data_IF_871256584057
#
_entry.id   IF_871256584057
#
_cell.length_a   1.000
_cell.length_b   1.000
_cell.length_c   1.000
_cell.angle_alpha   90.00
_cell.angle_beta   90.00
_cell.angle_gamma   90.00
#
_symmetry.space_group_name_H-M   'P 1'
#
loop_
_entity.id
_entity.type
_entity.pdbx_description
1 polymer ?
#
# COMPACT_ATOMS: atom_id res chain seq x y z
N UNK A 1 3.52 -20.36 -5.09
CA UNK A 1 3.90 -19.17 -5.55
C UNK A 1 3.01 -18.25 -4.80
N UNK A 2 1.02 -19.19 -5.42
CA UNK A 2 -0.25 -18.85 -4.59
C UNK A 2 0.38 -17.91 -2.97
N UNK A 3 0.58 -19.11 -2.56
CA UNK A 3 0.83 -18.44 -0.82
C UNK A 3 1.49 -17.40 -0.59
N UNK A 4 3.01 -17.02 -1.52
CA UNK A 4 3.86 -16.04 -1.11
C UNK A 4 2.80 -14.91 -1.45
N UNK A 5 2.40 -14.96 -2.41
CA UNK A 5 1.24 -13.77 -2.95
C UNK A 5 -0.10 -13.25 -2.00
N UNK A 6 -0.43 -14.75 -1.56
CA UNK A 6 -1.23 -14.24 -0.56
C UNK A 6 -0.86 -13.95 1.14
N UNK A 7 0.49 -14.65 1.20
CA UNK A 7 0.95 -13.87 2.41
C UNK A 7 1.63 -12.47 3.02
N UNK A 8 1.57 -11.66 1.73
CA UNK A 8 1.79 -10.31 0.83
C UNK A 8 0.82 -9.24 1.02
N UNK A 9 -0.56 -9.84 0.26
CA UNK A 9 -1.67 -8.93 0.57
C UNK A 9 -2.00 -8.84 1.82
N UNK A 10 -2.22 -9.99 2.60
CA UNK A 10 -2.54 -9.67 3.91
C UNK A 10 -1.95 -9.06 5.04
N UNK A 11 -0.55 -8.69 5.06
CA UNK A 11 0.16 -7.86 5.24
C UNK A 11 -0.29 -6.13 5.42
N UNK A 12 -0.59 -6.10 3.59
CA UNK A 12 -1.47 -5.18 3.66
C UNK A 12 -2.74 -4.81 4.28
N UNK A 13 -3.63 -6.08 4.20
CA UNK A 13 -5.18 -5.89 5.10
C UNK A 13 -5.02 -5.94 6.22
N UNK A 14 -3.94 -6.43 7.27
CA UNK A 14 -3.96 -5.98 8.75
C UNK A 14 -3.87 -4.79 9.12
N UNK A 15 -2.96 -3.79 8.33
CA UNK A 15 -2.38 -2.53 8.63
C UNK A 15 -3.85 -1.58 8.13
N UNK A 16 -4.98 -2.13 7.77
CA UNK A 16 -6.37 -1.62 7.19
C UNK A 16 -7.40 -1.33 7.63
N UNK A 17 -7.85 -2.51 8.32
CA UNK A 17 -9.00 -3.05 9.25
C UNK A 17 -9.35 -2.14 10.34
N UNK A 18 -10.61 -1.29 9.61
CA UNK A 18 -11.25 -0.38 10.82
C UNK A 18 -12.87 -0.92 11.20
N UNK A 19 -12.59 -1.54 12.28
CA UNK A 19 -13.86 -1.34 13.37
C UNK A 19 -14.00 -2.26 14.70
N UNK A 20 -13.02 -2.76 14.97
CA UNK A 20 -12.49 -3.18 16.35
C UNK A 20 -10.92 -2.16 16.90
N UNK A 21 -10.44 -2.29 18.42
CA UNK A 21 -9.56 -1.83 18.51
C UNK A 21 -8.38 -1.39 18.14
N UNK A 22 -7.91 -0.48 18.03
CA UNK A 22 -6.63 -0.19 17.18
C UNK A 22 -5.73 -1.35 16.96
N UNK A 23 -5.63 -1.14 15.63
CA UNK A 23 -5.04 -2.32 14.84
C UNK A 23 -3.32 -2.61 15.90
N UNK A 24 -2.84 -1.37 16.13
CA UNK A 24 -1.68 -1.51 16.74
C UNK A 24 -1.70 -1.89 17.90
N UNK A 25 -2.71 -2.57 19.23
CA UNK A 25 -2.41 -2.16 20.62
C UNK A 25 -2.50 -4.01 20.82
N UNK A 26 -2.69 -4.66 19.82
CA UNK A 26 -2.79 -6.21 19.85
C UNK A 26 -1.39 -6.70 19.77
N UNK A 27 -0.03 -5.86 19.19
CA UNK A 27 1.01 -6.32 18.88
C UNK A 27 1.99 -5.59 19.80
N UNK A 28 1.49 -4.87 20.42
CA UNK A 28 2.45 -4.14 21.70
C UNK A 28 3.19 -5.07 22.64
N UNK A 29 2.20 -6.19 23.28
CA UNK A 29 2.39 -7.13 23.82
C UNK A 29 3.21 -8.44 23.45
N UNK A 30 3.41 -8.63 22.16
CA UNK A 30 3.80 -9.86 21.54
C UNK A 30 5.02 -10.06 21.15
N UNK A 31 5.52 -8.68 20.61
CA UNK A 31 6.88 -8.43 19.70
C UNK A 31 7.62 -7.95 20.57
N UNK A 32 9.19 -7.95 20.98
CA UNK A 32 10.40 -7.93 21.59
C UNK A 32 10.62 -6.56 21.40
N UNK A 33 9.88 -5.53 21.38
CA UNK A 33 10.02 -4.01 21.18
C UNK A 33 11.12 -3.42 22.27
N UNK A 34 11.43 -4.22 23.47
CA UNK A 34 11.93 -3.62 24.21
C UNK A 34 13.57 -3.41 23.97
N UNK A 35 13.54 -5.14 23.10
CA UNK A 35 15.29 -5.34 22.59
C UNK A 35 15.42 -4.60 21.52
N UNK A 36 14.16 -4.56 20.57
CA UNK A 36 14.49 -4.12 19.54
C UNK A 36 15.13 -2.29 19.85
N UNK A 37 14.14 -1.56 20.82
CA UNK A 37 14.55 -0.67 20.58
C UNK A 37 15.96 -0.64 21.95
N UNK A 38 16.59 -1.32 22.48
CA UNK A 38 18.22 -1.47 22.96
C UNK A 38 19.09 -1.45 22.47
N UNK A 39 18.73 -1.43 20.79
CA UNK A 39 19.69 -1.60 19.86
C UNK A 39 19.63 -0.32 19.17
N UNK A 40 19.16 0.52 19.70
CA UNK A 40 19.12 1.84 19.05
C UNK A 40 19.49 3.00 20.29
N UNK A 41 20.45 3.70 19.60
CA UNK A 41 20.11 5.23 21.10
C UNK A 41 19.59 6.99 19.68
N UNK A 42 18.98 7.27 20.08
CA UNK A 42 18.89 8.45 19.76
C UNK A 42 19.77 9.60 19.92
N UNK A 43 20.62 10.21 18.65
CA UNK A 43 21.51 11.16 18.66
C UNK A 43 21.54 12.32 17.72
N UNK A 44 21.98 13.18 18.49
CA UNK A 44 21.59 14.78 17.51
C UNK A 44 22.89 14.44 15.78
N UNK A 45 22.26 14.75 14.43
CA UNK A 45 22.69 14.44 13.50
C UNK A 45 23.86 15.65 13.27
N UNK A 46 24.95 15.68 12.59
CA UNK A 46 25.50 16.90 12.41
C UNK A 46 25.41 17.90 11.84
N UNK A 47 25.74 18.97 11.85
CA UNK A 47 25.44 20.32 11.43
C UNK A 47 25.17 20.31 10.16
N UNK A 48 25.30 19.63 9.03
CA UNK A 48 25.00 18.98 7.77
C UNK A 48 23.90 18.90 7.32
N UNK A 49 23.06 18.23 8.96
CA UNK A 49 21.87 17.45 8.75
C UNK A 49 20.53 18.03 9.59
N UNK A 50 20.92 19.61 9.61
CA UNK A 50 19.90 20.53 10.45
C UNK A 50 19.68 20.20 11.64
N UNK A 51 20.90 19.49 12.70
CA UNK A 51 20.75 18.95 13.61
C UNK A 51 19.24 18.40 14.26
N UNK A 52 18.47 17.61 13.22
CA UNK A 52 18.16 17.00 13.63
C UNK A 52 18.22 15.18 14.48
N UNK A 53 17.21 14.81 15.23
CA UNK A 53 17.56 13.52 15.61
C UNK A 53 17.24 12.60 15.08
N UNK A 54 18.26 11.13 14.86
CA UNK A 54 18.04 10.44 14.60
C UNK A 54 18.48 8.65 15.48
N UNK A 55 17.86 7.68 15.12
CA UNK A 55 18.00 6.37 15.40
C UNK A 55 19.44 6.12 15.12
N UNK A 56 20.26 5.87 15.93
CA UNK A 56 21.95 4.95 15.69
C UNK A 56 21.86 3.54 15.97
N UNK A 57 22.46 3.05 15.53
CA UNK A 57 22.32 1.17 15.93
C UNK A 57 23.86 1.62 17.05
N UNK A 58 23.38 1.06 17.99
CA UNK A 58 24.49 0.62 19.17
C UNK A 58 24.87 -0.53 18.64
N UNK A 59 26.64 -0.94 18.22
CA UNK A 59 27.49 -1.69 18.44
C UNK A 59 27.56 -2.72 19.92
N UNK A 60 26.08 -3.16 20.66
CA UNK A 60 26.64 -4.08 21.58
C UNK A 60 26.56 -5.30 20.92
N UNK A 61 27.67 -6.20 21.49
CA UNK A 61 27.82 -8.03 21.48
C UNK A 61 26.76 -8.16 20.70
N UNK A 62 25.28 -8.22 21.44
CA UNK A 62 24.32 -9.05 21.74
C UNK A 62 23.29 -8.33 20.70
N UNK A 63 23.87 -7.08 20.06
CA UNK A 63 23.12 -6.49 19.30
C UNK A 63 22.02 -7.23 18.04
N UNK A 64 22.98 -8.07 17.34
CA UNK A 64 22.95 -9.05 16.15
C UNK A 64 21.59 -10.13 16.35
N UNK A 65 21.53 -10.55 17.53
CA UNK A 65 20.94 -11.53 18.44
C UNK A 65 19.76 -10.91 18.31
N UNK A 66 19.28 -9.99 19.38
CA UNK A 66 18.49 -8.97 19.53
C UNK A 66 17.52 -8.45 18.46
N UNK A 67 18.24 -7.93 17.19
CA UNK A 67 17.70 -7.68 16.20
C UNK A 67 17.20 -9.36 15.20
N UNK A 68 17.94 -10.48 15.18
CA UNK A 68 17.51 -11.54 14.83
C UNK A 68 16.04 -12.11 15.85
N UNK A 69 16.32 -12.08 16.91
CA UNK A 69 15.08 -12.73 17.55
C UNK A 69 13.69 -12.09 17.10
N UNK A 70 13.88 -10.36 17.09
CA UNK A 70 12.57 -9.15 16.78
C UNK A 70 12.10 -9.91 15.54
N UNK A 71 13.12 -10.16 14.61
CA UNK A 71 12.51 -10.51 13.01
C UNK A 71 11.80 -11.80 13.09
N UNK A 72 12.50 -12.72 13.88
CA UNK A 72 12.02 -13.75 13.90
C UNK A 72 10.52 -13.97 14.69
N UNK A 73 10.58 -13.14 15.75
CA UNK A 73 8.91 -13.32 16.40
C UNK A 73 7.86 -12.18 15.44
N UNK A 74 8.40 -11.13 14.82
CA UNK A 74 7.80 -10.31 13.86
C UNK A 74 7.19 -11.56 12.63
N UNK A 75 8.05 -11.95 11.89
CA UNK A 75 7.80 -12.83 10.80
C UNK A 75 6.77 -13.91 11.42
N UNK A 76 7.11 -14.57 12.42
CA UNK A 76 5.79 -15.57 13.29
C UNK A 76 4.74 -14.81 12.77
N UNK A 77 4.88 -13.53 14.00
CA UNK A 77 3.53 -13.07 14.17
C UNK A 77 2.56 -12.44 12.91
N UNK A 78 3.20 -12.00 12.18
CA UNK A 78 2.40 -12.24 10.55
C UNK A 78 2.24 -12.96 10.13
N UNK A 79 2.63 -13.92 10.07
CA UNK A 79 2.15 -15.57 9.26
C UNK A 79 1.12 -16.09 10.16
N UNK A 80 1.36 -16.00 11.56
CA UNK A 80 -0.28 -16.39 12.28
C UNK A 80 -1.10 -15.46 11.74
N UNK A 81 -0.92 -14.35 11.79
CA UNK A 81 -2.20 -13.60 11.10
C UNK A 81 -2.85 -13.29 10.29
N UNK A 82 -1.70 -14.07 9.03
CA UNK A 82 -1.63 -14.25 7.73
C UNK A 82 -2.78 -14.98 7.45
N UNK A 83 -2.58 -15.94 8.64
CA UNK A 83 -3.34 -17.21 8.71
C UNK A 83 -4.72 -17.20 8.70
N UNK A 84 -5.05 -16.41 10.13
CA UNK A 84 -5.94 -15.58 11.02
C UNK A 84 -7.38 -15.12 10.04
N UNK A 85 -6.72 -14.01 8.93
CA UNK A 85 -7.31 -13.41 7.68
C UNK A 85 -7.65 -13.92 6.71
N UNK A 86 -6.95 -15.02 6.24
CA UNK A 86 -7.24 -15.98 5.19
C UNK A 86 -8.53 -16.47 5.28
N UNK A 87 -8.76 -17.23 6.54
CA UNK A 87 -9.96 -17.43 7.00
C UNK A 87 -11.20 -17.32 7.15
N UNK A 88 -11.15 -15.80 7.01
CA UNK A 88 -12.42 -14.84 6.75
C UNK A 88 -13.18 -15.11 5.67
N UNK A 89 -12.11 -15.60 4.16
CA UNK A 89 -12.24 -15.56 2.70
C UNK A 89 -12.56 -17.27 2.56
N UNK A 90 -13.44 -17.73 1.58
CA UNK A 90 -13.25 -18.57 1.37
C UNK A 90 -12.28 -19.40 0.77
N UNK A 91 -11.59 -20.79 1.02
CA UNK A 91 -10.30 -21.57 0.67
C UNK A 91 -10.09 -21.96 -0.62
N UNK A 92 -11.29 -21.73 -1.36
CA UNK A 92 -11.46 -22.13 -2.66
C UNK A 92 -12.72 -20.93 -3.45
N UNK A 93 -12.25 -20.42 -4.19
CA UNK A 93 -13.08 -19.88 -5.90
C UNK A 93 -13.11 -20.43 -6.68
N UNK A 94 -14.36 -20.05 -7.15
CA UNK A 94 -14.36 -20.59 -8.68
C UNK A 94 -13.85 -19.47 -9.46
N UNK A 95 -13.38 -20.23 -10.65
CA UNK A 95 -13.15 -18.96 -12.00
C UNK A 95 -13.92 -18.47 -12.14
N UNK A 96 -13.88 -17.07 -11.64
CA UNK A 96 -14.83 -15.95 -12.45
C UNK A 96 -14.74 -15.88 -14.39
N UNK A 97 -15.94 -16.31 -14.98
CA UNK A 97 -16.18 -15.93 -16.28
C UNK A 97 -15.46 -14.55 -16.53
N UNK A 98 -14.56 -13.92 -17.31
CA UNK A 98 -14.30 -12.87 -18.44
C UNK A 98 -15.25 -11.67 -18.17
N UNK A 99 -16.04 -11.64 -18.45
CA UNK A 99 -17.59 -10.72 -18.37
C UNK A 99 -17.64 -10.75 -16.72
N UNK A 100 -17.60 -11.16 -15.91
CA UNK A 100 -18.11 -11.69 -14.89
C UNK A 100 -17.61 -10.42 -13.83
N UNK A 101 -18.20 -9.77 -13.47
CA UNK A 101 -18.33 -8.62 -12.65
C UNK A 101 -17.53 -8.66 -10.93
N UNK A 102 -16.18 -8.86 -10.82
CA UNK A 102 -15.54 -9.01 -9.99
C UNK A 102 -15.29 -7.97 -8.62
N UNK A 103 -15.47 -6.83 -8.80
CA UNK A 103 -15.87 -5.10 -8.70
C UNK A 103 -17.45 -5.27 -8.13
N UNK A 104 -17.88 -5.54 -7.30
CA UNK A 104 -19.01 -4.89 -6.98
C UNK A 104 -19.11 -3.38 -6.67
N UNK A 105 -20.80 -2.79 -7.04
CA UNK A 105 -21.08 -1.73 -7.09
C UNK A 105 -20.39 -1.25 -5.23
N UNK A 106 -20.73 -1.66 -4.82
CA UNK A 106 -20.53 -1.20 -3.13
C UNK A 106 -18.95 -0.99 -2.71
N UNK A 107 -18.22 -2.26 -3.66
CA UNK A 107 -16.49 -1.74 -3.31
C UNK A 107 -16.09 -0.85 -4.49
N UNK A 108 -17.07 -0.59 -5.76
CA UNK A 108 -16.71 0.06 -6.61
C UNK A 108 -16.41 1.70 -6.02
N UNK A 109 -17.69 2.26 -5.55
CA UNK A 109 -17.97 3.32 -4.64
C UNK A 109 -17.36 3.36 -3.32
N UNK A 110 -16.88 2.20 -2.74
CA UNK A 110 -16.03 2.40 -1.69
C UNK A 110 -14.37 2.92 -1.96
N UNK A 111 -14.02 2.53 -3.29
CA UNK A 111 -12.13 2.66 -3.90
C UNK A 111 -12.29 4.02 -4.56
N UNK A 112 -13.71 4.01 -5.07
CA UNK A 112 -13.97 5.55 -6.33
C UNK A 112 -13.01 6.57 -5.58
N UNK A 113 -13.33 6.91 -4.29
CA UNK A 113 -12.40 8.24 -4.07
C UNK A 113 -11.00 8.42 -4.04
N UNK A 114 -10.17 7.03 -3.61
CA UNK A 114 -9.03 7.01 -4.03
C UNK A 114 -8.53 6.50 -5.53
N UNK A 115 -9.15 6.28 -5.86
CA UNK A 115 -9.22 6.01 -7.65
C UNK A 115 -8.99 7.35 -8.30
N UNK A 116 -9.87 8.45 -7.83
CA UNK A 116 -10.16 9.59 -8.39
C UNK A 116 -8.58 10.15 -8.43
N UNK A 117 -7.92 10.15 -6.98
CA UNK A 117 -6.79 10.73 -6.74
C UNK A 117 -5.57 10.23 -7.84
N UNK A 118 -5.45 8.94 -7.90
CA UNK A 118 -4.22 8.44 -8.98
C UNK A 118 -4.61 8.46 -10.49
N UNK A 119 -5.76 8.56 -11.03
CA UNK A 119 -6.68 8.54 -11.77
C UNK A 119 -7.78 9.20 -12.17
N UNK A 120 -7.69 10.90 -11.84
CA UNK A 120 -8.63 11.69 -12.13
C UNK A 120 -10.01 11.75 -13.08
N UNK A 121 -11.26 11.52 -13.13
CA UNK A 121 -12.11 11.95 -14.35
C UNK A 121 -11.28 12.80 -15.46
N UNK A 122 -10.78 12.70 -16.53
CA UNK A 122 -10.63 13.22 -17.76
C UNK A 122 -11.82 14.09 -18.12
N UNK A 123 -12.24 14.95 -17.33
CA UNK A 123 -13.27 16.00 -18.26
C UNK A 123 -12.48 16.81 -18.95
N UNK A 124 -13.10 17.01 -20.36
CA UNK A 124 -12.21 18.06 -21.41
C UNK A 124 -13.52 19.19 -21.00
N UNK A 125 -13.14 19.99 -20.90
CA UNK A 125 -13.90 21.51 -20.87
C UNK A 125 -13.54 21.67 -22.43
N UNK A 126 -14.12 21.56 -23.71
CA UNK A 126 -14.35 21.98 -25.07
C UNK A 126 -13.18 22.98 -25.15
N UNK A 127 -12.09 22.50 -25.70
CA UNK A 127 -11.03 23.18 -27.65
C UNK A 127 -11.10 22.04 -28.09
N UNK A 128 -11.77 22.77 -29.18
CA UNK A 128 -12.62 22.03 -31.33
C UNK A 128 -12.44 20.66 -30.70
N UNK A 129 -14.27 20.74 -31.62
CA UNK A 129 -15.05 20.11 -32.76
C UNK A 129 -14.42 18.70 -33.21
N UNK A 130 -15.53 17.67 -33.08
CA UNK A 130 -15.46 16.47 -33.61
C UNK A 130 -14.90 15.25 -32.48
N UNK A 131 -14.40 14.84 -31.33
CA UNK A 131 -14.84 14.51 -30.90
C UNK A 131 -15.87 14.49 -29.67
N UNK A 132 -17.08 13.21 -29.64
CA UNK A 132 -18.41 13.10 -28.68
C UNK A 132 -17.69 13.20 -26.99
N UNK A 133 -17.49 14.39 -26.50
CA UNK A 133 -17.43 14.87 -25.36
C UNK A 133 -18.51 14.14 -24.11
N UNK A 134 -17.87 13.10 -23.30
CA UNK A 134 -18.33 13.24 -21.75
C UNK A 134 -19.46 13.68 -21.57
N UNK A 135 -20.54 13.50 -21.14
CA UNK A 135 -21.90 14.21 -20.67
C UNK A 135 -22.88 13.52 -19.85
N UNK A 136 -22.28 12.74 -18.66
CA UNK A 136 -22.80 12.15 -17.20
C UNK A 136 -22.07 12.04 -16.57
N UNK A 137 -21.77 12.60 -15.51
CA UNK A 137 -20.82 12.36 -14.15
C UNK A 137 -21.20 10.73 -13.71
N UNK A 138 -20.25 9.67 -13.10
CA UNK A 138 -20.71 8.89 -12.90
C UNK A 138 -21.20 9.13 -11.37
N UNK A 139 -22.84 8.59 -10.94
CA UNK A 139 -23.32 8.56 -10.21
C UNK A 139 -22.77 7.92 -9.04
N UNK A 140 -22.76 8.48 -7.32
CA UNK A 140 -22.33 8.18 -6.73
C UNK A 140 -20.93 7.24 -6.69
N UNK A 141 -19.75 7.83 -7.88
CA UNK A 141 -18.78 7.13 -7.94
C UNK A 141 -18.80 6.23 -8.56
N UNK A 142 -20.24 5.55 -9.15
CA UNK A 142 -20.16 4.39 -10.25
C UNK A 142 -20.09 4.94 -11.32
N UNK A 143 -19.44 3.90 -11.91
CA UNK A 143 -19.67 4.06 -13.62
C UNK A 143 -20.75 3.44 -14.15
N UNK A 144 -21.69 4.29 -15.36
CA UNK A 144 -22.70 3.88 -15.83
C UNK A 144 -22.64 3.31 -16.97
N UNK A 145 -21.71 3.54 -17.83
CA UNK A 145 -21.13 3.73 -19.21
C UNK A 145 -20.64 2.07 -18.61
N UNK A 146 -21.90 0.96 -19.81
CA UNK A 146 -21.27 -0.49 -19.40
C UNK A 146 -20.92 -1.05 -21.19
N UNK A 147 -20.64 0.28 -21.88
CA UNK A 147 -20.35 -0.07 -23.30
C UNK A 147 -18.52 -0.39 -23.23
N UNK A 148 -18.07 -1.40 -23.70
CA UNK A 148 -16.63 -1.33 -22.98
C UNK A 148 -15.50 -0.19 -24.12
N UNK A 149 -16.21 0.47 -24.31
CA UNK A 149 -15.82 1.70 -24.77
C UNK A 149 -14.26 2.49 -23.75
N UNK A 150 -12.94 2.57 -23.95
CA UNK A 150 -12.40 3.30 -22.54
C UNK A 150 -12.70 4.64 -23.06
N UNK A 151 -13.30 5.39 -23.70
CA UNK A 151 -13.62 6.73 -23.89
C UNK A 151 -14.98 7.54 -22.90
N UNK A 152 -15.13 6.47 -22.03
CA UNK A 152 -16.24 6.94 -20.77
C UNK A 152 -15.48 8.06 -20.19
N UNK A 153 -14.53 7.67 -19.55
CA UNK A 153 -13.61 8.91 -18.82
C UNK A 153 -14.22 8.85 -17.34
N UNK A 154 -14.92 7.87 -16.54
CA UNK A 154 -15.00 7.62 -15.27
C UNK A 154 -13.47 7.08 -14.77
N UNK A 155 -13.21 7.84 -13.53
CA UNK A 155 -12.24 7.52 -12.81
C UNK A 155 -12.17 5.79 -12.29
N UNK A 156 -13.31 4.91 -12.60
CA UNK A 156 -13.38 3.54 -12.56
C UNK A 156 -14.26 2.93 -13.45
N UNK A 157 -13.74 2.89 -14.96
CA UNK A 157 -14.75 2.43 -15.84
C UNK A 157 -15.13 0.89 -15.53
N UNK A 158 -16.71 0.77 -16.13
CA UNK A 158 -17.44 -0.57 -15.72
C UNK A 158 -16.23 -1.59 -15.90
N UNK A 159 -15.38 -1.62 -17.34
CA UNK A 159 -14.42 -2.46 -17.62
C UNK A 159 -13.58 -2.93 -17.08
N UNK A 160 -13.49 -1.98 -16.34
CA UNK A 160 -12.04 -2.27 -15.05
C UNK A 160 -12.47 -3.10 -13.92
N UNK A 161 -13.63 -2.91 -13.63
CA UNK A 161 -14.49 -3.94 -12.73
C UNK A 161 -15.10 -5.61 -13.07
N UNK A 162 -14.81 -6.24 -14.13
CA UNK A 162 -14.47 -7.13 -14.98
C UNK A 162 -13.32 -8.15 -14.70
N UNK A 163 -13.59 -9.39 -14.60
CA UNK A 163 -12.64 -10.38 -14.24
C UNK A 163 -11.27 -10.04 -15.68
N UNK A 164 -11.83 -9.66 -16.89
CA UNK A 164 -11.24 -9.63 -17.84
C UNK A 164 -10.04 -8.20 -17.71
N UNK A 165 -10.39 -6.96 -16.85
CA UNK A 165 -9.55 -6.44 -17.19
C UNK A 165 -8.11 -6.80 -15.79
N UNK A 166 -8.53 -7.89 -15.28
CA UNK A 166 -7.47 -8.37 -14.24
C UNK A 166 -6.88 -9.87 -15.23
N UNK A 167 -6.64 -9.87 -16.15
CA UNK A 167 -6.09 -10.84 -17.00
C UNK A 167 -5.34 -10.43 -18.17
N UNK A 168 -5.37 -8.89 -18.40
CA UNK A 168 -4.34 -7.98 -19.01
C UNK A 168 -2.71 -9.06 -18.92
N UNK A 169 -2.39 -9.01 -19.63
CA UNK A 169 -0.81 -9.15 -19.84
C UNK A 169 0.06 -7.96 -19.70
N UNK A 170 1.03 -8.46 -18.88
CA UNK A 170 2.46 -7.53 -18.96
C UNK A 170 2.88 -7.95 -20.26
N UNK A 171 3.29 -6.83 -21.41
CA UNK A 171 3.74 -6.38 -22.19
C UNK A 171 5.55 -6.31 -22.19
N UNK A 172 6.06 -6.77 -22.54
CA UNK A 172 7.81 -6.78 -22.35
C UNK A 172 7.88 -5.41 -23.50
N UNK A 173 8.59 -4.99 -23.04
CA UNK A 173 9.13 -2.79 -23.80
C UNK A 173 10.42 -2.64 -23.87
N UNK A 174 10.81 -1.88 -24.52
CA UNK A 174 11.85 -1.11 -24.92
C UNK A 174 11.92 0.05 -23.51
N UNK A 175 13.03 0.70 -22.90
CA UNK A 175 12.40 2.00 -22.34
C UNK A 175 12.04 2.84 -22.64
N UNK A 176 11.12 3.26 -22.02
CA UNK A 176 10.33 4.86 -22.51
C UNK A 176 9.25 4.21 -23.01
N UNK A 177 8.99 3.27 -23.42
CA UNK A 177 7.43 2.12 -23.95
C UNK A 177 6.87 2.00 -23.04
N UNK A 178 7.37 2.28 -22.02
CA UNK A 178 5.78 1.15 -20.70
C UNK A 178 4.56 1.94 -20.98
N UNK A 179 4.24 2.85 -20.39
CA UNK A 179 3.20 3.60 -20.59
C UNK A 179 2.15 2.79 -22.09
N UNK A 180 3.10 2.98 -23.26
CA UNK A 180 2.28 3.05 -24.83
C UNK A 180 1.71 1.17 -24.60
N UNK A 181 2.37 0.40 -23.91
CA UNK A 181 2.45 -1.36 -24.43
C UNK A 181 1.03 -1.64 -22.73
N UNK A 182 1.51 -0.83 -21.68
CA UNK A 182 1.46 -1.55 -20.44
C UNK A 182 0.02 -0.90 -19.74
N UNK A 183 -0.14 0.61 -20.39
CA UNK A 183 -0.84 1.74 -19.61
C UNK A 183 -2.21 0.57 -18.95
N UNK A 184 -2.92 -0.15 -19.94
CA UNK A 184 -4.43 -0.97 -19.31
C UNK A 184 -4.14 -2.06 -18.18
N UNK A 185 -2.92 -2.79 -17.97
CA UNK A 185 -2.39 -3.63 -18.04
C UNK A 185 -2.27 -3.10 -16.23
N UNK A 186 -1.04 -2.08 -15.96
CA UNK A 186 -0.87 -1.12 -15.26
C UNK A 186 -2.08 -0.32 -14.21
N UNK A 187 -2.98 -0.07 -15.29
CA UNK A 187 -3.66 0.39 -14.30
C UNK A 187 -5.09 -0.49 -14.03
N UNK A 188 -5.03 -1.68 -14.45
CA UNK A 188 -6.01 -2.52 -13.80
C UNK A 188 -4.77 -2.77 -12.33
N UNK A 189 -3.27 -2.90 -12.18
CA UNK A 189 -2.32 -2.93 -11.00
C UNK A 189 -2.65 -2.29 -9.87
N UNK A 190 -3.14 -0.64 -10.21
CA UNK A 190 -3.45 0.36 -9.50
C UNK A 190 -4.61 0.34 -8.96
N UNK A 191 -5.62 -0.51 -9.42
CA UNK A 191 -6.85 -0.79 -8.81
C UNK A 191 -6.69 -1.78 -8.09
N UNK A 192 -5.87 -2.98 -8.42
CA UNK A 192 -5.67 -4.08 -7.23
C UNK A 192 -4.64 -3.89 -5.80
N UNK A 193 -3.82 -2.79 -6.40
CA UNK A 193 -2.86 -1.95 -4.96
C UNK A 193 -4.19 -0.96 -4.39
N UNK A 194 -5.39 -0.65 -4.86
CA UNK A 194 -6.01 0.40 -4.33
C UNK A 194 -7.41 -0.83 -3.11
N UNK A 195 -7.60 -1.43 -4.10
CA UNK A 195 -8.28 -2.82 -3.37
C UNK A 195 -7.51 -3.29 -2.25
N UNK A 196 -6.23 -3.77 -2.33
CA UNK A 196 -5.86 -4.02 -1.35
C UNK A 196 -5.50 -3.17 0.22
N UNK A 197 -5.59 -1.45 -0.48
CA UNK A 197 -5.32 -0.44 0.87
C UNK A 197 -6.78 -0.25 1.26
N UNK A 198 -7.80 -0.74 0.55
CA UNK A 198 -9.13 -0.76 1.31
C UNK A 198 -9.58 -2.10 1.98
N UNK A 199 -8.95 -2.92 2.11
CA UNK A 199 -9.33 -4.55 2.59
C UNK A 199 -10.36 -4.88 1.43
N UNK A 200 -10.62 -4.25 0.56
CA UNK A 200 -11.05 -5.05 -0.47
C UNK A 200 -10.66 -6.38 -1.25
N UNK A 201 -10.30 -7.51 -0.49
CA UNK A 201 -9.45 -8.79 -0.77
C UNK A 201 -10.20 -9.55 -1.33
N UNK A 202 -12.06 -9.79 -1.36
CA UNK A 202 -12.23 -10.61 -2.25
C UNK A 202 -12.06 -10.61 -3.76
N UNK A 203 -12.47 -9.80 -4.46
CA UNK A 203 -12.04 -9.71 -5.78
C UNK A 203 -10.49 -9.90 -6.33
N UNK A 204 -9.36 -9.49 -5.36
CA UNK A 204 -8.67 -9.72 -5.44
C UNK A 204 -7.96 -11.30 -5.62
N UNK A 205 -8.63 -11.94 -4.67
CA UNK A 205 -8.46 -13.90 -4.07
C UNK A 205 -8.93 -14.18 -5.58
N UNK A 206 -10.55 -13.71 -6.06
CA UNK A 206 -10.89 -14.40 -6.82
C UNK A 206 -10.47 -14.41 -8.29
N UNK A 207 -9.71 -13.09 -8.65
CA UNK A 207 -8.60 -13.09 -9.88
C UNK A 207 -7.83 -14.16 -9.73
N UNK A 208 -6.66 -14.35 -8.60
CA UNK A 208 -5.88 -15.17 -8.04
C UNK A 208 -6.37 -16.51 -8.53
N UNK A 209 -7.78 -17.07 -8.35
CA UNK A 209 -8.57 -18.16 -8.21
C UNK A 209 -8.23 -18.67 -10.07
N UNK A 210 -7.89 -17.62 -11.08
CA UNK A 210 -7.48 -18.31 -12.53
C UNK A 210 -6.60 -18.43 -12.46
N UNK A 211 -5.62 -19.54 -13.25
CA UNK A 211 -4.66 -20.58 -13.18
C UNK A 211 -3.69 -19.37 -14.33
N UNK A 212 -4.22 -18.76 -15.00
CA UNK A 212 -3.29 -17.57 -15.80
C UNK A 212 -3.24 -16.61 -15.30
N UNK A 213 -3.72 -16.34 -13.63
CA UNK A 213 -3.38 -14.76 -13.08
C UNK A 213 -2.09 -14.60 -12.80
N UNK A 214 -1.68 -13.58 -13.75
CA UNK A 214 -0.06 -13.10 -13.62
C UNK A 214 0.19 -11.59 -12.32
N UNK A 215 -1.02 -11.70 -11.61
CA UNK A 215 -0.71 -10.72 -10.31
C UNK A 215 0.59 -10.90 -9.73
N UNK A 216 1.00 -12.11 -9.54
CA UNK A 216 2.42 -12.27 -9.00
C UNK A 216 3.30 -11.78 -9.51
N UNK A 217 3.35 -11.74 -10.48
CA UNK A 217 4.35 -11.25 -11.80
C UNK A 217 4.92 -9.68 -11.63
N UNK A 218 3.92 -9.07 -10.97
CA UNK A 218 3.85 -7.28 -11.13
C UNK A 218 4.20 -7.30 -9.54
N UNK A 219 4.31 -8.61 -8.77
CA UNK A 219 5.27 -8.49 -7.27
C UNK A 219 6.20 -7.23 -7.17
N UNK A 220 7.26 -7.28 -8.09
CA UNK A 220 8.30 -6.27 -7.99
C UNK A 220 9.00 -6.09 -9.65
N UNK A 221 8.39 -4.67 -9.58
CA UNK A 221 8.27 -4.68 -11.10
C UNK A 221 9.04 -3.12 -11.45
N UNK A 222 9.26 -2.55 -12.36
CA UNK A 222 10.03 -1.09 -13.08
C UNK A 222 9.40 -1.13 -14.54
N UNK A 223 9.67 0.05 -15.00
CA UNK A 223 9.14 0.48 -16.11
C UNK A 223 9.81 0.12 -17.48
N UNK A 224 11.37 -0.04 -17.05
CA UNK A 224 12.83 -0.31 -18.02
C UNK A 224 13.48 -1.04 -17.12
N UNK A 225 14.61 -2.33 -17.64
CA UNK A 225 15.43 -2.88 -16.69
C UNK A 225 16.09 -2.03 -15.73
N UNK A 226 16.73 -0.87 -16.70
CA UNK A 226 17.51 0.37 -16.20
C UNK A 226 16.75 1.28 -15.35
N UNK A 227 15.64 1.17 -14.99
CA UNK A 227 15.23 1.63 -13.79
C UNK A 227 14.97 1.11 -12.52
N UNK A 228 14.27 1.62 -11.26
CA UNK A 228 14.24 1.17 -10.45
C UNK A 228 12.95 0.55 -10.12
N UNK A 229 12.89 -0.18 -9.55
CA UNK A 229 11.66 -1.09 -8.97
C UNK A 229 10.37 -0.46 -8.12
N UNK A 230 9.81 0.46 -8.96
CA UNK A 230 9.11 1.48 -8.51
C UNK A 230 7.33 1.06 -9.08
N UNK A 231 7.03 0.03 -9.67
CA UNK A 231 6.00 -0.40 -10.08
C UNK A 231 5.13 -1.29 -9.41
N UNK A 232 6.00 -2.04 -8.75
CA UNK A 232 5.50 -3.64 -7.93
C UNK A 232 4.48 -3.14 -6.97
N UNK A 233 3.15 -4.39 -6.67
CA UNK A 233 2.53 -3.67 -5.40
C UNK A 233 3.02 -4.15 -4.15
N UNK A 234 4.16 -4.78 -4.47
CA UNK A 234 5.37 -5.15 -3.24
C UNK A 234 5.58 -3.49 -2.32
N UNK A 235 5.69 -2.55 -3.43
CA UNK A 235 5.50 -1.22 -2.26
C UNK A 235 4.26 -0.96 -1.51
N UNK A 236 3.25 -1.51 -1.22
CA UNK A 236 1.99 -1.41 -0.53
C UNK A 236 2.99 -2.28 0.95
N UNK A 237 3.54 -3.35 1.39
CA UNK A 237 3.97 -4.23 2.14
C UNK A 237 5.29 -3.29 2.31
N UNK A 238 6.60 -3.05 1.88
CA UNK A 238 7.21 -1.81 2.25
C UNK A 238 7.10 -1.11 2.88
N UNK A 239 6.18 -0.29 2.59
CA UNK A 239 5.98 1.03 3.33
C UNK A 239 4.93 0.97 4.55
N UNK A 240 3.77 0.50 4.52
CA UNK A 240 3.21 -0.53 5.76
C UNK A 240 4.60 -0.72 6.79
N UNK A 241 4.78 -1.61 6.51
CA UNK A 241 5.97 -2.26 7.68
C UNK A 241 6.69 -1.22 7.80
N UNK A 242 7.60 -0.68 7.03
CA UNK A 242 8.52 0.59 7.49
C UNK A 242 7.71 1.93 8.39
N UNK A 243 6.64 2.44 8.03
CA UNK A 243 5.69 2.99 8.77
C UNK A 243 5.28 2.06 10.09
N UNK A 244 4.99 1.01 9.88
CA UNK A 244 4.57 0.08 11.24
C UNK A 244 5.90 0.07 11.94
N UNK A 245 7.43 -0.34 11.89
CA UNK A 245 8.00 -0.68 13.00
C UNK A 245 8.72 0.74 13.33
N UNK A 246 9.13 2.06 12.28
CA UNK A 246 8.84 3.10 12.88
C UNK A 246 8.24 3.99 13.86
N UNK A 247 6.65 3.40 13.42
CA UNK A 247 5.87 4.49 14.72
C UNK A 247 6.08 3.59 15.73
N UNK A 248 6.35 2.54 16.11
CA UNK A 248 6.16 1.38 17.27
C UNK A 248 7.70 1.81 17.64
N UNK A 249 8.50 1.64 17.21
CA UNK A 249 9.72 1.98 17.56
C UNK A 249 9.50 3.75 18.53
N UNK A 250 9.74 4.07 18.09
CA UNK A 250 9.72 5.27 18.26
C UNK A 250 8.87 5.65 19.76
N UNK A 251 7.64 4.57 19.80
CA UNK A 251 7.23 5.26 21.19
C UNK A 251 7.99 4.44 22.42
N UNK A 252 9.15 3.40 22.03
CA UNK A 252 10.17 3.48 22.86
C UNK A 252 10.95 4.41 23.26
N UNK A 253 10.89 5.57 22.68
CA UNK A 253 11.76 7.00 23.05
C UNK A 253 10.98 8.31 22.99
N UNK A 254 9.83 8.10 24.26
CA UNK A 254 8.92 9.28 24.88
C UNK A 254 9.83 10.07 25.61
N UNK A 255 10.20 11.05 25.22
CA UNK A 255 11.14 12.16 26.21
C UNK A 255 12.09 11.89 26.24
N UNK A 256 13.28 11.74 25.42
CA UNK A 256 14.79 11.76 25.43
C UNK A 256 15.04 13.10 25.89
N UNK A 257 15.02 13.42 27.08
CA UNK A 257 16.18 14.57 27.45
C UNK A 257 17.72 14.76 26.62
N UNK A 258 18.09 15.56 25.90
CA UNK A 258 19.35 15.37 25.51
C UNK A 258 20.24 15.81 26.99
N UNK A 259 21.41 15.97 26.53
CA UNK A 259 22.56 16.06 27.70
C UNK A 259 22.61 17.50 27.94
N UNK A 260 21.39 18.53 27.78
CA UNK A 260 21.57 19.70 28.33
C UNK A 260 19.96 19.96 28.60
N UNK A 261 19.07 19.32 29.00
CA UNK A 261 17.82 19.16 29.29
C UNK A 261 16.67 19.76 28.17
N UNK A 262 16.67 19.55 26.79
CA UNK A 262 16.11 19.94 26.15
C UNK A 262 14.97 19.08 25.59
N UNK A 263 13.75 19.11 25.63
CA UNK A 263 13.28 18.01 24.82
C UNK A 263 12.90 17.43 23.83
N UNK A 264 13.28 16.31 23.37
CA UNK A 264 12.44 16.51 22.01
C UNK A 264 11.25 16.19 22.29
N UNK A 265 10.19 17.18 22.50
CA UNK A 265 8.39 17.63 22.46
C UNK A 265 8.28 16.78 22.09
N UNK A 266 8.42 16.24 20.26
CA UNK A 266 7.99 15.90 19.08
C UNK A 266 8.46 14.70 18.50
N UNK A 267 8.11 13.71 18.32
CA UNK A 267 8.68 12.59 17.46
C UNK A 267 8.81 12.40 15.97
N UNK A 268 7.79 13.64 15.22
CA UNK A 268 7.63 14.01 14.05
C UNK A 268 8.85 14.94 13.76
N UNK A 269 9.69 15.04 14.63
CA UNK A 269 11.26 16.25 14.27
C UNK A 269 12.19 14.89 14.40
N UNK A 270 12.12 13.57 14.45
CA UNK A 270 12.93 12.73 14.13
C UNK A 270 13.44 12.54 12.80
N UNK A 271 14.63 12.12 12.31
CA UNK A 271 14.77 12.30 10.78
C UNK A 271 14.46 10.96 10.46
N UNK A 272 14.18 9.78 11.15
CA UNK A 272 13.72 8.41 10.96
C UNK A 272 12.27 8.74 10.57
N UNK A 273 11.56 9.06 11.09
CA UNK A 273 9.85 9.56 11.18
C UNK A 273 9.74 9.97 9.80
N UNK A 274 10.60 11.03 9.62
CA UNK A 274 10.39 12.22 8.67
C UNK A 274 10.75 11.35 7.21
N UNK A 275 11.91 10.62 7.16
CA UNK A 275 12.34 9.76 6.12
C UNK A 275 11.29 8.51 5.74
N UNK A 276 10.43 7.98 6.72
CA UNK A 276 9.22 7.34 7.01
C UNK A 276 8.50 7.90 6.25
N UNK A 277 7.96 8.93 6.73
CA UNK A 277 6.78 9.32 5.92
C UNK A 277 7.56 9.67 4.50
N UNK A 278 8.59 10.71 4.45
CA UNK A 278 8.86 11.37 2.85
C UNK A 278 9.19 9.95 1.97
N UNK A 279 9.10 8.86 2.32
CA UNK A 279 8.96 7.42 1.57
C UNK A 279 7.43 6.69 1.01
N UNK A 280 6.47 7.65 2.21
CA UNK A 280 5.16 6.46 2.00
C UNK A 280 4.38 7.85 1.50
N UNK A 281 4.30 8.91 1.69
CA UNK A 281 4.25 9.77 0.87
C UNK A 281 4.21 10.70 -0.31
N UNK A 282 4.99 9.87 -1.18
CA UNK A 282 5.92 10.76 -2.07
C UNK A 282 4.62 10.84 -3.40
N UNK A 283 4.39 11.99 -4.09
CA UNK A 283 3.91 12.36 -4.87
C UNK A 283 4.08 12.70 -6.35
N UNK A 284 3.78 12.73 -7.60
CA UNK A 284 3.94 12.94 -9.06
C UNK A 284 4.75 11.45 -9.71
N UNK A 285 4.73 10.33 -9.50
CA UNK A 285 5.05 9.16 -9.84
C UNK A 285 4.44 8.26 -10.00
N UNK A 286 5.11 7.28 -11.51
CA UNK A 286 4.55 5.86 -11.19
C UNK A 286 4.61 5.35 -9.82
N UNK A 287 3.07 4.45 -9.66
CA UNK A 287 3.38 3.61 -8.40
C UNK A 287 2.96 4.07 -7.28
N UNK A 288 2.09 5.69 -7.21
CA UNK A 288 1.96 6.66 -5.99
C UNK A 288 1.11 6.14 -5.21
N UNK A 289 -0.22 5.03 -5.70
CA UNK A 289 -0.87 4.25 -4.87
C UNK A 289 -0.51 3.89 -3.62
N UNK A 290 0.68 2.79 -4.33
CA UNK A 290 1.20 2.32 -2.75
C UNK A 290 1.61 3.09 -1.55
N UNK A 291 1.65 4.41 -1.89
CA UNK A 291 2.38 5.52 -1.03
C UNK A 291 0.88 6.12 -0.16
N UNK A 292 -0.85 5.92 -0.99
CA UNK A 292 -1.61 6.21 -0.21
C UNK A 292 -1.82 5.38 1.32
N UNK A 293 -2.11 6.22 2.19
CA UNK A 293 -2.21 5.74 3.29
C UNK A 293 -3.28 4.59 3.54
N UNK A 294 -3.29 3.58 4.09
CA UNK A 294 -4.37 2.77 4.50
C UNK A 294 -5.14 3.51 5.05
N UNK A 295 -6.79 3.65 4.95
CA UNK A 295 -7.46 4.15 5.68
C UNK A 295 -7.57 4.17 6.99
N UNK A 296 -7.03 3.16 7.74
CA UNK A 296 -6.88 3.07 9.04
C UNK A 296 -5.94 3.53 9.65
N UNK A 297 -4.43 3.59 8.99
CA UNK A 297 -2.95 4.01 9.87
C UNK A 297 -3.12 5.48 9.85
N UNK A 298 -3.71 6.67 9.57
CA UNK A 298 -4.33 7.58 9.82
C UNK A 298 -5.55 8.33 10.72
N UNK A 299 -5.92 7.12 10.85
CA UNK A 299 -7.34 7.53 11.86
C UNK A 299 -6.94 7.38 13.37
N UNK A 300 -5.88 7.94 13.13
CA UNK A 300 -5.51 8.15 15.37
C UNK A 300 -6.75 9.03 15.58
N UNK A 301 -7.92 8.57 16.75
CA UNK A 301 -8.54 9.49 17.15
C UNK A 301 -8.07 10.95 18.02
N UNK A 302 -8.16 12.11 17.58
CA UNK A 302 -8.14 12.92 18.63
C UNK A 302 -8.61 12.79 19.68
N UNK A 303 -7.95 12.04 20.61
CA UNK A 303 -8.22 12.44 22.37
C UNK A 303 -7.36 11.43 22.89
N UNK A 304 -5.92 10.34 22.68
CA UNK A 304 -5.59 9.84 23.44
C UNK A 304 -3.80 10.58 23.50
N UNK A 305 -3.86 11.63 23.79
CA UNK A 305 -2.67 11.92 24.43
C UNK A 305 -2.76 12.16 25.85
#
# INVERSE_FOLDING_TARGET
MQVKVQILVLIAYDLCESEFPSPMAHYENQLPWEDLASVFQLKHTNTCQHGAYNLHVLAQPDSKTKLANFLDAFMRSVGEEFIRQRKQYPQKYCVPNEDEVIISDAVAANITPTVRRWHPEKYSPNEDEHSKSFQQPCLKGLCIHTNESDTCGCALPFRERKMAAFRRDKIENDCYEFEKYNEEAYRNLDVVKTLMLHGEMDAVLRSCAYEGSRLSDWWQETECDCMPLVLGWDRICKYAIKMFIILNLLHFFPESWDKDGVPVDDYRNIKAYQLAIRSCTKTGSLGDVAMYPPLGLLRYKKGTF
#
